data_IF_595541025889
#
_entry.id   IF_595541025889
#
_cell.length_a   1.000
_cell.length_b   1.000
_cell.length_c   1.000
_cell.angle_alpha   90.00
_cell.angle_beta   90.00
_cell.angle_gamma   90.00
#
_symmetry.space_group_name_H-M   'P 1'
#
loop_
_entity.id
_entity.type
_entity.pdbx_description
1 polymer ?
#
# COMPACT_ATOMS: atom_id res chain seq x y z
N UNK A 1 -14.89 34.78 0.16
CA UNK A 1 -14.38 33.24 0.41
C UNK A 1 -15.94 32.93 1.14
N UNK A 2 -16.02 31.78 0.42
CA UNK A 2 -17.17 30.49 0.35
C UNK A 2 -17.09 30.74 2.03
N UNK A 3 -18.27 30.60 2.93
CA UNK A 3 -18.31 30.39 4.34
C UNK A 3 -18.10 28.60 4.18
N UNK A 4 -17.27 28.20 5.22
CA UNK A 4 -17.49 26.97 5.71
C UNK A 4 -18.26 26.25 6.02
N UNK A 5 -19.14 25.03 5.66
CA UNK A 5 -20.44 24.90 6.06
C UNK A 5 -20.30 24.26 7.81
N UNK A 6 -21.49 24.37 8.54
CA UNK A 6 -21.98 24.37 9.72
C UNK A 6 -21.59 22.92 10.31
N UNK A 7 -21.59 22.00 9.34
CA UNK A 7 -21.69 20.89 9.60
C UNK A 7 -20.58 20.66 9.42
N UNK A 8 -19.51 21.43 8.94
CA UNK A 8 -17.83 20.65 9.04
C UNK A 8 -17.30 21.13 10.32
N UNK A 9 -18.01 22.20 10.79
CA UNK A 9 -17.25 23.00 11.94
C UNK A 9 -18.11 21.93 13.40
N UNK A 10 -18.80 20.80 13.04
CA UNK A 10 -19.08 19.91 14.05
C UNK A 10 -17.37 19.79 15.06
N UNK A 11 -17.80 19.69 16.50
CA UNK A 11 -16.88 19.10 16.86
C UNK A 11 -16.80 17.34 16.62
N UNK A 12 -15.53 16.45 16.65
CA UNK A 12 -15.50 14.77 15.88
C UNK A 12 -16.45 13.66 16.64
N UNK A 13 -16.85 14.33 17.53
CA UNK A 13 -17.63 13.49 18.41
C UNK A 13 -19.29 13.30 17.68
N UNK A 14 -19.71 14.57 17.64
CA UNK A 14 -21.18 14.73 16.93
C UNK A 14 -20.72 14.56 15.39
N UNK A 15 -19.30 14.91 14.45
CA UNK A 15 -19.51 14.45 13.32
C UNK A 15 -19.38 12.76 12.98
N UNK A 16 -18.40 11.86 14.06
CA UNK A 16 -18.61 11.01 14.28
C UNK A 16 -20.15 10.33 14.12
N UNK A 17 -20.73 10.60 15.25
CA UNK A 17 -22.31 10.26 14.76
C UNK A 17 -22.77 10.49 14.03
N UNK A 18 -22.82 11.51 12.80
CA UNK A 18 -23.66 12.02 11.59
C UNK A 18 -23.10 10.95 11.36
N UNK A 19 -21.46 10.40 10.51
CA UNK A 19 -21.26 9.21 9.95
C UNK A 19 -21.68 8.02 10.13
N UNK A 20 -21.78 7.43 11.57
CA UNK A 20 -22.75 6.29 11.68
C UNK A 20 -24.02 6.34 11.30
N UNK A 21 -25.14 7.45 11.80
CA UNK A 21 -26.04 7.25 11.30
C UNK A 21 -26.11 7.66 9.78
N UNK A 22 -25.35 8.05 9.29
CA UNK A 22 -25.59 8.42 7.45
C UNK A 22 -25.51 6.75 7.17
N UNK A 23 -24.30 5.61 7.30
CA UNK A 23 -23.92 4.45 7.19
C UNK A 23 -25.21 3.38 7.61
N UNK A 24 -26.25 3.77 9.15
CA UNK A 24 -27.12 3.53 8.90
C UNK A 24 -28.43 3.53 8.57
N UNK A 25 -28.13 4.28 7.34
CA UNK A 25 -29.11 4.63 6.44
C UNK A 25 -30.60 5.69 7.34
N UNK A 26 -30.16 6.29 8.40
CA UNK A 26 -31.32 7.38 8.84
C UNK A 26 -31.32 8.30 7.82
N UNK A 27 -32.72 9.03 7.69
CA UNK A 27 -33.44 10.21 6.75
C UNK A 27 -32.21 11.35 7.53
N UNK A 28 -32.10 12.05 6.26
CA UNK A 28 -31.78 13.87 7.02
C UNK A 28 -31.84 14.30 7.83
N UNK A 29 -33.54 14.20 7.85
CA UNK A 29 -34.47 14.97 9.32
C UNK A 29 -34.30 13.97 10.80
N UNK A 30 -34.02 13.43 10.70
CA UNK A 30 -34.22 12.20 11.92
C UNK A 30 -32.43 12.50 11.96
N UNK A 31 -31.27 12.61 11.54
CA UNK A 31 -29.95 13.10 11.42
C UNK A 31 -29.99 14.75 12.02
N UNK A 32 -30.57 15.45 11.32
CA UNK A 32 -30.81 16.85 11.10
C UNK A 32 -31.49 17.06 13.09
N UNK A 33 -32.16 16.21 13.49
CA UNK A 33 -32.98 16.74 14.54
C UNK A 33 -32.47 16.33 15.87
N UNK A 34 -31.58 14.64 15.40
CA UNK A 34 -30.88 14.26 16.75
C UNK A 34 -29.13 15.42 16.94
N UNK A 35 -28.82 15.97 15.84
CA UNK A 35 -27.66 17.09 15.93
C UNK A 35 -28.32 18.12 16.62
N UNK A 36 -29.08 18.33 16.25
CA UNK A 36 -29.91 19.35 17.31
C UNK A 36 -30.07 19.52 18.60
N UNK A 37 -30.37 18.50 19.04
CA UNK A 37 -30.95 18.01 20.58
C UNK A 37 -29.63 17.89 21.43
N UNK A 38 -28.37 18.01 20.54
CA UNK A 38 -26.90 17.62 20.99
C UNK A 38 -26.67 19.56 20.88
N UNK A 39 -27.26 20.24 20.73
CA UNK A 39 -26.75 21.41 20.52
C UNK A 39 -26.27 21.94 19.23
N UNK A 40 -26.31 21.06 18.16
CA UNK A 40 -25.55 21.56 16.87
C UNK A 40 -26.49 22.41 16.08
N UNK A 41 -26.17 23.83 15.42
CA UNK A 41 -27.15 24.27 14.37
C UNK A 41 -26.46 23.84 13.55
N UNK A 42 -27.15 23.10 12.69
CA UNK A 42 -27.15 22.23 11.45
C UNK A 42 -28.28 22.35 11.04
N UNK A 43 -28.24 22.57 9.25
CA UNK A 43 -29.40 22.42 8.69
C UNK A 43 -29.85 21.15 7.96
N UNK A 44 -31.15 20.71 7.71
CA UNK A 44 -31.25 19.80 6.73
C UNK A 44 -30.62 19.98 5.52
N UNK A 45 -30.19 21.16 4.68
CA UNK A 45 -30.05 21.29 3.48
C UNK A 45 -28.19 21.52 3.38
N UNK A 46 -28.04 21.47 4.46
CA UNK A 46 -26.16 21.51 4.57
C UNK A 46 -26.02 20.41 5.21
N UNK A 47 -26.73 19.23 5.53
CA UNK A 47 -26.22 18.25 5.54
C UNK A 47 -26.69 17.58 4.24
N UNK A 48 -27.51 17.70 3.44
CA UNK A 48 -28.18 17.42 2.47
C UNK A 48 -26.37 17.42 1.16
N UNK A 49 -26.09 18.40 0.90
CA UNK A 49 -24.83 19.06 0.36
C UNK A 49 -24.06 18.36 1.13
N UNK A 50 -23.80 18.31 2.26
CA UNK A 50 -22.21 17.29 2.91
C UNK A 50 -22.47 16.18 2.77
N UNK A 51 -23.62 15.25 2.66
CA UNK A 51 -23.68 14.08 2.41
C UNK A 51 -22.90 13.68 0.74
N UNK A 52 -23.44 14.71 0.01
CA UNK A 52 -23.30 14.78 -1.88
C UNK A 52 -22.08 14.85 -2.18
N UNK A 53 -21.61 15.81 -1.17
CA UNK A 53 -20.03 15.67 -1.32
C UNK A 53 -19.01 14.61 -0.90
N UNK A 54 -19.18 14.21 0.08
CA UNK A 54 -18.61 12.70 0.91
C UNK A 54 -19.13 11.77 -0.56
N UNK A 55 -20.39 11.56 -0.54
CA UNK A 55 -20.83 10.25 -1.86
C UNK A 55 -20.20 10.67 -3.24
N UNK A 56 -19.58 11.42 -3.48
CA UNK A 56 -18.99 12.10 -4.92
C UNK A 56 -17.59 11.88 -4.69
N UNK A 57 -16.67 11.98 -3.25
CA UNK A 57 -15.58 11.34 -2.95
C UNK A 57 -15.32 10.25 -2.71
N UNK A 58 -16.12 9.39 -2.26
CA UNK A 58 -16.54 7.78 -2.07
C UNK A 58 -16.21 7.13 -3.46
N UNK A 59 -17.04 7.76 -4.54
CA UNK A 59 -17.36 7.41 -6.30
C UNK A 59 -15.70 7.48 -6.69
N UNK A 60 -15.01 8.95 -6.83
CA UNK A 60 -14.18 8.87 -7.13
C UNK A 60 -13.19 8.06 -6.82
N UNK A 61 -13.02 7.60 -5.63
CA UNK A 61 -12.36 6.66 -4.50
C UNK A 61 -12.45 5.04 -5.25
N UNK A 62 -13.68 4.79 -5.67
CA UNK A 62 -13.95 3.20 -6.11
C UNK A 62 -13.52 2.96 -7.35
N UNK A 63 -14.12 4.42 -8.28
CA UNK A 63 -13.52 4.49 -9.56
C UNK A 63 -12.03 4.50 -9.84
N UNK A 64 -11.41 5.17 -9.22
CA UNK A 64 -10.10 5.09 -9.05
C UNK A 64 -8.94 3.96 -8.37
N UNK A 65 -10.05 2.86 -7.56
CA UNK A 65 -9.75 1.23 -7.17
C UNK A 65 -9.87 0.97 -8.48
N UNK A 66 -11.28 0.83 -9.12
CA UNK A 66 -11.34 0.27 -10.40
C UNK A 66 -10.28 0.23 -11.36
N UNK A 67 -10.10 1.71 -11.65
CA UNK A 67 -8.72 1.47 -12.64
C UNK A 67 -7.61 1.29 -12.24
N UNK A 68 -6.67 1.36 -10.70
CA UNK A 68 -5.83 0.61 -10.23
C UNK A 68 -6.24 -0.67 -10.49
N UNK A 69 -7.33 -1.64 -10.63
CA UNK A 69 -7.19 -3.26 -11.09
C UNK A 69 -6.97 -3.27 -12.00
N UNK A 70 -7.59 -2.34 -12.89
CA UNK A 70 -7.75 -2.52 -14.41
C UNK A 70 -6.25 -2.41 -14.88
N UNK A 71 -5.19 -1.51 -14.57
CA UNK A 71 -3.73 -1.04 -15.02
C UNK A 71 -3.52 -2.35 -14.35
N UNK A 72 -3.51 -3.10 -13.07
CA UNK A 72 -3.04 -4.03 -12.83
C UNK A 72 -3.32 -5.32 -13.70
N UNK A 73 -4.39 -5.36 -14.00
CA UNK A 73 -5.04 -6.46 -15.07
C UNK A 73 -4.05 -6.37 -16.45
N UNK A 74 -3.94 -5.27 -16.90
CA UNK A 74 -3.39 -4.64 -17.80
C UNK A 74 -1.66 -5.46 -18.03
N UNK A 75 -1.49 -4.92 -17.03
CA UNK A 75 -0.02 -5.07 -16.58
C UNK A 75 0.63 -6.18 -16.71
N UNK A 76 -0.10 -7.66 -16.60
CA UNK A 76 -0.27 -9.29 -16.47
C UNK A 76 0.66 -9.40 -14.98
N UNK A 77 -0.05 -10.64 -15.43
CA UNK A 77 0.55 -11.20 -13.70
C UNK A 77 2.43 -11.10 -13.78
N UNK A 78 3.02 -11.10 -14.24
CA UNK A 78 4.50 -11.16 -14.60
C UNK A 78 4.93 -9.92 -13.99
N UNK A 79 4.26 -8.54 -13.83
CA UNK A 79 4.26 -6.92 -12.97
C UNK A 79 3.56 -7.41 -11.82
N UNK A 80 2.46 -7.69 -11.83
CA UNK A 80 2.22 -8.15 -10.22
C UNK A 80 2.28 -8.65 -9.16
N UNK A 81 3.02 -10.10 -9.54
CA UNK A 81 3.39 -10.81 -8.73
C UNK A 81 4.87 -10.66 -8.00
N UNK A 82 4.46 -10.57 -7.01
CA UNK A 82 5.37 -10.36 -6.20
C UNK A 82 5.31 -9.25 -4.78
N UNK A 83 5.97 -8.94 -3.95
CA UNK A 83 5.99 -7.57 -2.63
C UNK A 83 6.07 -6.23 -3.85
N UNK A 84 6.84 -6.22 -4.69
CA UNK A 84 6.60 -5.39 -6.01
C UNK A 84 5.50 -4.48 -6.21
N UNK A 85 4.29 -5.54 -6.50
CA UNK A 85 2.91 -4.91 -7.11
C UNK A 85 2.03 -4.56 -6.34
N UNK A 86 2.05 -5.39 -4.54
CA UNK A 86 1.35 -4.36 -3.75
C UNK A 86 1.92 -3.24 -3.26
N UNK A 87 3.51 -3.04 -3.47
CA UNK A 87 3.82 -2.06 -2.95
C UNK A 87 3.31 -0.78 -3.59
N UNK A 88 3.36 -0.96 -5.11
CA UNK A 88 3.11 -0.04 -6.08
C UNK A 88 1.69 0.47 -6.06
N UNK A 89 1.16 -0.99 -6.09
CA UNK A 89 -0.49 -0.56 -5.49
C UNK A 89 -1.03 0.68 -4.54
N UNK A 90 -0.05 0.39 -3.09
CA UNK A 90 -0.06 1.17 -1.72
C UNK A 90 0.53 2.61 -1.78
N UNK A 91 1.38 3.19 -2.88
CA UNK A 91 2.03 4.03 -3.40
C UNK A 91 0.93 5.07 -4.08
N UNK A 92 0.67 4.50 -5.02
CA UNK A 92 -0.74 5.10 -6.04
C UNK A 92 -1.90 5.54 -4.94
N UNK A 93 -2.20 4.73 -4.20
CA UNK A 93 -3.44 4.53 -3.20
C UNK A 93 -2.88 5.75 -2.48
N UNK A 94 -1.74 5.70 -1.72
CA UNK A 94 -1.20 7.22 -0.87
C UNK A 94 -1.33 8.58 -1.77
N UNK A 95 -0.34 8.22 -2.63
CA UNK A 95 -0.57 9.46 -3.70
C UNK A 95 -2.04 10.21 -4.55
N UNK A 96 -2.18 8.94 -4.20
CA UNK A 96 -3.91 9.98 -4.38
C UNK A 96 -4.86 10.10 -4.11
N UNK A 97 -4.70 9.64 -2.45
CA UNK A 97 -5.62 10.01 -1.12
C UNK A 97 -4.57 11.69 -0.68
N UNK A 98 -3.29 11.51 -0.93
CA UNK A 98 -3.01 12.91 0.13
C UNK A 98 -3.12 14.24 -1.38
N UNK A 99 -3.59 13.80 -2.79
CA UNK A 99 -3.91 14.54 -3.50
C UNK A 99 -5.39 14.87 -3.42
N UNK A 100 -6.10 13.95 -2.93
CA UNK A 100 -7.59 14.45 -2.40
C UNK A 100 -7.75 15.41 -1.37
N UNK A 101 -6.65 14.52 -0.59
CA UNK A 101 -6.72 15.55 0.85
C UNK A 101 -6.49 16.82 0.49
N UNK A 102 -5.21 17.10 -0.12
CA UNK A 102 -4.86 18.66 -0.60
C UNK A 102 -6.18 19.47 -1.65
N UNK A 103 -6.89 18.97 -2.19
CA UNK A 103 -8.26 19.11 -2.93
C UNK A 103 -9.31 19.53 -1.88
N UNK A 104 -9.18 18.91 -0.69
CA UNK A 104 -10.30 19.13 0.00
C UNK A 104 -11.01 20.75 0.58
N UNK A 105 -9.67 21.61 0.18
CA UNK A 105 -10.35 22.54 0.55
C UNK A 105 -10.96 23.76 -0.93
N UNK A 106 -10.91 23.14 -2.04
CA UNK A 106 -11.32 23.27 -3.03
C UNK A 106 -11.81 22.25 -4.25
N UNK A 107 -13.17 21.82 -4.05
CA UNK A 107 -14.17 20.88 -4.76
C UNK A 107 -14.19 21.37 -5.74
N UNK A 108 -14.37 22.14 -6.64
CA UNK A 108 -14.65 22.95 -8.12
C UNK A 108 -13.47 23.08 -8.77
N UNK A 109 -12.13 23.00 -8.35
CA UNK A 109 -10.93 23.06 -8.97
C UNK A 109 -10.97 22.17 -10.02
N UNK A 110 -10.97 21.92 -10.99
CA UNK A 110 -10.66 21.13 -12.33
C UNK A 110 -9.57 20.41 -12.07
N UNK A 111 -9.17 18.88 -12.82
CA UNK A 111 -7.86 18.46 -12.24
C UNK A 111 -7.46 18.95 -13.68
N UNK A 112 -6.20 19.82 -13.16
CA UNK A 112 -6.04 20.21 -14.61
C UNK A 112 -4.86 19.15 -14.81
N UNK A 113 -4.57 18.43 -16.48
CA UNK A 113 -3.77 17.54 -17.32
C UNK A 113 -3.04 17.33 -16.81
N UNK A 114 -2.09 19.02 -16.28
CA UNK A 114 -0.53 18.30 -16.13
C UNK A 114 -0.12 18.17 -14.80
N UNK A 115 -0.99 18.18 -14.05
CA UNK A 115 -1.00 17.80 -12.31
C UNK A 115 -1.28 16.16 -12.29
N UNK A 116 -1.85 15.91 -13.34
CA UNK A 116 -2.59 14.51 -13.11
C UNK A 116 -1.13 13.61 -14.24
N UNK A 117 -0.47 14.47 -15.04
CA UNK A 117 0.62 13.97 -15.61
C UNK A 117 2.06 13.91 -14.38
N UNK A 118 2.21 14.60 -14.00
CA UNK A 118 2.90 15.11 -12.86
C UNK A 118 2.56 13.84 -11.62
N UNK A 119 1.63 13.89 -11.17
CA UNK A 119 1.16 12.79 -10.44
C UNK A 119 1.75 11.17 -11.16
N UNK A 120 1.48 10.86 -12.20
CA UNK A 120 1.57 9.38 -13.13
C UNK A 120 3.26 9.62 -12.86
N UNK A 121 3.61 10.70 -13.44
CA UNK A 121 5.14 10.36 -13.70
C UNK A 121 6.00 10.35 -11.99
N UNK A 122 5.18 11.06 -11.10
CA UNK A 122 6.11 10.56 -10.05
C UNK A 122 5.55 9.11 -9.71
N UNK A 123 4.37 8.50 -9.98
CA UNK A 123 4.56 6.79 -9.57
C UNK A 123 5.07 6.06 -10.75
N UNK A 124 5.23 6.31 -11.77
CA UNK A 124 6.15 5.68 -12.68
C UNK A 124 7.60 6.06 -12.43
N UNK A 125 8.39 6.98 -11.50
CA UNK A 125 9.81 7.20 -11.74
C UNK A 125 9.67 6.52 -10.10
N UNK A 126 8.56 6.55 -9.11
CA UNK A 126 9.08 5.41 -7.54
C UNK A 126 8.81 4.04 -8.45
N UNK A 127 8.06 3.53 -9.42
CA UNK A 127 7.67 2.49 -9.77
C UNK A 127 9.01 1.97 -10.05
N UNK A 128 9.81 2.60 -11.17
CA UNK A 128 11.35 2.07 -11.64
C UNK A 128 12.01 2.20 -10.42
N UNK A 129 12.29 3.50 -9.36
CA UNK A 129 13.48 2.79 -8.11
C UNK A 129 12.63 1.64 -7.06
N UNK A 130 11.38 1.52 -7.07
CA UNK A 130 11.01 -0.03 -6.52
C UNK A 130 11.64 -1.08 -7.51
N UNK A 131 11.29 -1.07 -8.59
CA UNK A 131 12.21 -2.40 -8.92
C UNK A 131 13.14 -2.55 -9.26
N UNK A 132 14.15 -1.29 -9.70
CA UNK A 132 15.75 -1.28 -9.47
C UNK A 132 16.40 -1.87 -7.76
N UNK A 133 15.42 -1.72 -6.54
CA UNK A 133 15.94 -2.28 -5.42
C UNK A 133 15.65 -3.30 -5.23
N UNK A 134 14.54 -4.08 -6.31
CA UNK A 134 14.28 -5.18 -5.99
C UNK A 134 15.11 -6.20 -7.00
N UNK A 135 15.54 -6.27 -8.01
CA UNK A 135 16.87 -6.35 -9.13
C UNK A 135 18.02 -6.55 -8.25
N UNK A 136 18.29 -5.53 -7.18
CA UNK A 136 18.78 -5.50 -6.54
C UNK A 136 19.28 -6.61 -5.44
N UNK A 137 18.15 -6.66 -4.41
CA UNK A 137 17.59 -7.79 -3.49
C UNK A 137 17.82 -9.31 -4.33
N UNK A 138 17.29 -9.35 -5.77
CA UNK A 138 17.38 -10.77 -5.97
C UNK A 138 18.68 -11.13 -6.88
N UNK A 139 19.65 -10.33 -7.18
CA UNK A 139 21.22 -10.80 -7.39
C UNK A 139 21.55 -10.98 -6.47
N UNK A 140 21.69 -10.31 -5.33
CA UNK A 140 22.21 -10.23 -3.87
C UNK A 140 21.80 -11.78 -3.60
N UNK A 141 20.62 -12.47 -3.23
CA UNK A 141 19.92 -13.28 -2.94
C UNK A 141 20.92 -14.80 -4.13
N UNK A 142 20.72 -14.54 -5.39
CA UNK A 142 21.75 -15.04 -5.84
C UNK A 142 23.03 -15.65 -5.86
N UNK A 143 23.47 -14.28 -5.77
CA UNK A 143 24.90 -14.53 -5.12
C UNK A 143 25.18 -15.13 -3.97
N UNK A 144 24.38 -14.59 -2.64
CA UNK A 144 24.76 -15.43 -1.55
C UNK A 144 24.37 -17.04 -1.86
N UNK A 145 23.81 -17.40 -2.94
CA UNK A 145 22.96 -19.23 -3.27
C UNK A 145 24.60 -19.64 -3.65
N UNK A 146 24.72 -18.55 -4.44
CA UNK A 146 26.11 -18.87 -5.39
C UNK A 146 27.18 -19.40 -4.33
N UNK A 147 27.52 -18.14 -4.05
CA UNK A 147 28.81 -18.65 -2.43
C UNK A 147 28.29 -19.76 -1.70
N UNK A 148 27.02 -19.77 -0.80
CA UNK A 148 26.98 -21.01 -0.48
C UNK A 148 27.07 -22.57 -0.95
N UNK A 149 26.48 -22.18 -2.07
CA UNK A 149 27.09 -23.69 -2.68
C UNK A 149 28.82 -23.85 -3.27
N UNK A 150 29.06 -23.23 -3.55
CA UNK A 150 30.14 -23.16 -3.87
C UNK A 150 31.12 -23.62 -2.46
N UNK A 151 30.84 -22.69 -1.48
CA UNK A 151 31.32 -23.23 -0.05
C UNK A 151 31.22 -24.72 0.55
N UNK A 152 29.58 -25.45 0.57
CA UNK A 152 28.97 -26.59 0.48
C UNK A 152 30.27 -27.20 -0.38
N UNK A 153 30.10 -27.16 -1.88
CA UNK A 153 31.21 -27.79 -2.38
C UNK A 153 32.51 -27.90 -1.70
N UNK A 154 33.05 -26.93 -1.74
CA UNK A 154 34.58 -26.88 -0.95
C UNK A 154 34.65 -27.44 0.13
N UNK A 155 33.91 -27.65 0.86
CA UNK A 155 33.66 -28.29 2.15
C UNK A 155 33.10 -29.99 2.61
N UNK A 156 32.16 -30.02 0.81
CA UNK A 156 31.99 -31.75 0.60
C UNK A 156 33.69 -32.62 0.08
N UNK A 157 34.12 -31.72 -0.77
CA UNK A 157 35.99 -31.97 -1.45
C UNK A 157 36.82 -32.00 -0.54
N UNK A 158 37.18 -31.24 0.73
CA UNK A 158 38.02 -31.03 1.68
C UNK A 158 37.40 -32.40 2.62
N UNK A 159 36.53 -32.21 3.43
CA UNK A 159 35.91 -33.63 3.95
C UNK A 159 36.39 -34.96 3.15
N UNK A 160 36.04 -35.06 1.79
CA UNK A 160 36.43 -36.29 0.75
C UNK A 160 37.70 -36.44 1.14
N UNK A 161 38.46 -35.34 1.24
CA UNK A 161 40.09 -36.06 1.03
C UNK A 161 40.89 -36.59 2.52
N UNK A 162 39.92 -35.37 3.00
CA UNK A 162 40.59 -36.30 4.49
C UNK A 162 39.84 -37.40 5.35
N UNK A 163 38.74 -38.21 4.37
CA UNK A 163 38.15 -39.59 5.10
C UNK A 163 38.55 -40.60 5.21
N UNK A 164 39.02 -41.27 6.22
CA UNK A 164 39.38 -42.71 6.40
C UNK A 164 37.73 -43.63 5.80
N UNK A 165 38.27 -44.42 4.88
CA UNK A 165 37.92 -45.34 4.06
C UNK A 165 36.71 -46.25 4.96
N UNK A 166 37.12 -46.16 6.27
CA UNK A 166 35.80 -46.82 7.05
C UNK A 166 35.05 -45.69 7.75
N UNK A 167 34.93 -44.58 7.45
CA UNK A 167 34.05 -43.13 8.02
C UNK A 167 32.40 -44.20 7.79
N UNK A 168 32.05 -44.10 8.78
CA UNK A 168 30.21 -43.46 8.68
C UNK A 168 29.86 -42.29 7.96
N UNK A 169 28.96 -42.68 7.34
CA UNK A 169 27.64 -41.42 6.86
C UNK A 169 27.56 -40.18 7.99
N UNK A 170 27.19 -40.23 9.10
CA UNK A 170 27.04 -39.43 9.94
C UNK A 170 28.56 -38.74 10.32
N UNK A 171 29.33 -39.19 10.25
CA UNK A 171 30.73 -39.20 10.47
C UNK A 171 31.32 -38.03 9.39
N UNK A 172 30.84 -38.46 8.00
CA UNK A 172 31.28 -37.87 7.07
C UNK A 172 30.48 -36.55 7.25
N UNK A 173 29.14 -36.45 7.48
CA UNK A 173 28.29 -35.29 7.49
C UNK A 173 28.40 -34.69 8.52
N UNK A 174 28.68 -35.18 9.98
CA UNK A 174 29.39 -34.20 10.73
C UNK A 174 30.80 -33.45 10.30
N UNK A 175 31.39 -34.02 9.72
CA UNK A 175 33.12 -33.07 8.73
C UNK A 175 32.83 -32.31 7.91
N UNK A 176 31.37 -32.23 7.17
CA UNK A 176 31.53 -31.39 5.82
C UNK A 176 30.48 -30.27 6.78
N UNK A 177 29.70 -30.36 7.87
CA UNK A 177 29.17 -29.19 8.65
C UNK A 177 30.35 -28.35 9.70
N UNK A 178 31.67 -29.45 9.41
CA UNK A 178 32.72 -28.55 10.24
C UNK A 178 33.31 -27.55 9.63
N UNK A 179 33.57 -27.71 8.52
CA UNK A 179 34.35 -27.47 7.73
C UNK A 179 33.39 -26.29 7.17
N UNK A 180 32.53 -26.09 6.85
CA UNK A 180 31.36 -25.35 5.94
C UNK A 180 31.66 -24.20 7.39
N UNK A 181 31.17 -24.36 8.79
CA UNK A 181 31.10 -23.81 9.63
C UNK A 181 32.67 -22.86 9.69
N UNK A 182 34.08 -23.14 9.35
CA UNK A 182 35.42 -22.87 9.67
C UNK A 182 35.70 -23.75 10.77
N UNK A 183 35.43 -24.78 11.41
CA UNK A 183 35.66 -25.42 12.47
C UNK A 183 36.71 -26.35 12.20
N UNK A 184 37.18 -26.87 11.39
CA UNK A 184 37.63 -27.91 10.60
C UNK A 184 39.12 -27.16 9.76
#
# INVERSE_FOLDING_TARGET
>A
MPRTSKVRRLPPELREQLHAMLDAGHTLEEITAHLKALGADVSRSGLGRYKQQVDKVAARLRESRAMAEAVMERMGAQAATGKSGAALIEMLTTLTSDYLLRRMDDPDAEIEVDELRALARTVKERAQAARATQDYDLKLREEARREAEEAMRKAVEKAAKESPAAASPAEVFARIQAVYRGEA
#
